data_IF_170025650875
#
_entry.id   IF_170025650875
#
_cell.length_a   1.000
_cell.length_b   1.000
_cell.length_c   1.000
_cell.angle_alpha   90.00
_cell.angle_beta   90.00
_cell.angle_gamma   90.00
#
_symmetry.space_group_name_H-M   'P 1'
#
loop_
_entity.id
_entity.type
_entity.pdbx_description
1 polymer ?
#
# COMPACT_ATOMS: atom_id res chain seq x y z
N UNK A 1 22.26 -15.10 8.65
CA UNK A 1 22.08 -15.02 6.80
C UNK A 1 21.65 -13.54 7.22
N UNK A 2 22.75 -12.59 7.16
CA UNK A 2 22.67 -11.20 6.20
C UNK A 2 21.95 -10.69 4.67
N UNK A 3 20.65 -10.09 5.09
CA UNK A 3 20.32 -9.70 3.32
C UNK A 3 21.11 -9.75 2.49
N UNK A 4 20.68 -10.59 1.63
CA UNK A 4 21.70 -10.75 0.44
C UNK A 4 21.73 -9.12 -0.27
N UNK A 5 22.73 -8.37 -0.10
CA UNK A 5 23.39 -7.21 -0.61
C UNK A 5 23.13 -6.79 -1.71
N UNK A 6 22.91 -7.82 -2.89
CA UNK A 6 22.60 -7.79 -4.28
C UNK A 6 21.28 -7.98 -4.76
N UNK A 7 20.19 -8.41 -3.76
CA UNK A 7 19.09 -8.06 -3.59
C UNK A 7 18.10 -8.73 -2.46
N UNK A 8 18.41 -6.55 -2.30
CA UNK A 8 17.69 -6.41 -0.61
C UNK A 8 16.08 -6.59 -1.00
N UNK A 9 15.29 -6.85 0.45
CA UNK A 9 13.77 -7.28 0.19
C UNK A 9 13.31 -5.82 -0.60
N UNK A 10 11.73 -6.12 -1.27
CA UNK A 10 11.14 -5.23 -1.81
C UNK A 10 10.13 -4.88 -0.64
N UNK A 11 9.72 -3.73 -0.88
CA UNK A 11 8.30 -3.02 0.30
C UNK A 11 7.63 -2.53 -0.82
N UNK A 12 6.55 -2.84 -0.60
CA UNK A 12 5.21 -2.71 -1.38
C UNK A 12 4.52 -1.70 -0.97
N UNK A 13 4.00 -0.42 -0.53
CA UNK A 13 3.10 0.34 0.37
C UNK A 13 2.13 1.53 -0.33
N UNK A 14 0.46 1.82 -0.11
CA UNK A 14 0.08 2.37 -0.33
C UNK A 14 -1.15 2.02 0.40
N UNK A 15 -2.22 3.04 0.57
CA UNK A 15 -3.23 2.89 1.27
C UNK A 15 -4.00 1.54 0.67
N UNK A 16 -4.45 0.75 1.68
CA UNK A 16 -5.40 -0.10 1.37
C UNK A 16 -6.47 0.10 0.00
N UNK A 17 -7.25 -0.57 -0.76
CA UNK A 17 -7.81 -0.43 -2.13
C UNK A 17 -6.63 0.54 -3.28
N UNK A 18 -6.07 0.58 -2.62
CA UNK A 18 -5.11 1.59 -3.97
C UNK A 18 -4.06 0.33 -4.74
N UNK A 19 -4.66 -0.92 -5.08
CA UNK A 19 -3.84 -1.95 -5.80
C UNK A 19 -2.39 -2.46 -5.57
N UNK A 20 -2.21 -2.41 -4.60
CA UNK A 20 -1.04 -3.00 -3.82
C UNK A 20 -1.02 -4.25 -3.61
N UNK A 21 -2.59 -5.02 -3.61
CA UNK A 21 -2.47 -6.51 -3.74
C UNK A 21 -2.26 -7.12 -5.26
N UNK A 22 -2.57 -6.41 -6.20
CA UNK A 22 -2.37 -6.78 -7.61
C UNK A 22 -1.08 -6.88 -7.82
N UNK A 23 -0.60 -5.52 -7.60
CA UNK A 23 1.14 -5.05 -7.42
C UNK A 23 2.02 -6.42 -7.00
N UNK A 24 1.55 -6.81 -5.60
CA UNK A 24 2.70 -7.83 -5.02
C UNK A 24 2.64 -8.77 -5.66
N UNK A 25 0.78 -9.42 -6.21
CA UNK A 25 0.58 -10.74 -6.86
C UNK A 25 1.28 -11.16 -7.94
N UNK A 26 1.25 -9.84 -9.02
CA UNK A 26 1.90 -10.09 -10.02
C UNK A 26 3.96 -10.04 -9.90
N UNK A 27 4.33 -9.31 -9.13
CA UNK A 27 5.74 -9.60 -9.06
C UNK A 27 5.96 -10.83 -8.14
N UNK A 28 5.13 -11.74 -7.84
CA UNK A 28 5.05 -12.52 -6.97
C UNK A 28 5.14 -14.12 -8.01
N UNK A 29 4.82 -13.26 -9.29
CA UNK A 29 5.09 -15.09 -10.66
C UNK A 29 6.40 -14.86 -10.78
N UNK A 30 7.54 -13.63 -9.96
CA UNK A 30 8.96 -14.07 -10.66
C UNK A 30 9.54 -15.03 -9.80
N UNK A 31 11.00 -15.62 -10.12
CA UNK A 31 11.10 -16.48 -9.15
C UNK A 31 11.91 -16.49 -8.38
N UNK A 32 12.04 -17.53 -7.48
CA UNK A 32 12.45 -17.38 -5.87
C UNK A 32 12.10 -16.20 -4.81
N UNK A 33 10.83 -16.02 -4.67
CA UNK A 33 10.34 -14.84 -4.55
C UNK A 33 9.30 -15.15 -3.08
N UNK A 34 9.29 -14.61 -1.92
CA UNK A 34 9.03 -14.93 -0.73
C UNK A 34 8.12 -13.57 -0.26
N UNK A 35 6.92 -13.77 -0.57
CA UNK A 35 5.65 -12.80 -0.33
C UNK A 35 4.88 -12.83 0.50
N UNK A 36 5.53 -11.54 1.56
CA UNK A 36 4.52 -11.89 3.00
C UNK A 36 3.66 -10.49 2.88
N UNK A 37 2.57 -10.70 3.59
CA UNK A 37 1.29 -9.98 3.71
C UNK A 37 0.97 -9.67 4.71
N UNK A 38 0.74 -8.21 4.43
CA UNK A 38 -0.03 -6.74 5.82
C UNK A 38 1.19 -7.49 6.89
N UNK A 39 1.94 -7.60 7.20
CA UNK A 39 3.03 -7.80 8.46
C UNK A 39 2.39 -6.65 9.88
N UNK A 40 2.34 -5.48 8.81
CA UNK A 40 1.96 -4.47 10.49
C UNK A 40 0.09 -4.49 10.33
N UNK A 41 -0.62 -5.29 10.04
CA UNK A 41 -1.81 -5.22 10.28
C UNK A 41 -2.24 -6.03 12.10
N UNK A 42 -2.47 -4.81 12.33
CA UNK A 42 -3.12 -5.22 13.96
C UNK A 42 -4.09 -5.84 14.04
N UNK A 43 -4.91 -6.06 12.94
CA UNK A 43 -6.37 -6.92 13.45
C UNK A 43 -6.08 -8.17 13.07
N UNK A 44 -4.58 -8.80 12.51
CA UNK A 44 -4.81 -10.26 12.24
C UNK A 44 -3.20 -10.62 12.47
N UNK A 45 -1.95 -9.64 12.99
CA UNK A 45 -0.97 -9.96 13.90
C UNK A 45 -0.88 -9.13 15.04
N UNK A 46 -1.00 -9.73 16.51
CA UNK A 46 -1.37 -8.52 17.14
C UNK A 46 -0.06 -8.63 17.93
N UNK A 47 1.29 -8.77 17.51
CA UNK A 47 3.11 -8.06 17.66
C UNK A 47 2.84 -7.27 16.74
N UNK A 48 2.02 -6.72 16.16
CA UNK A 48 1.94 -5.87 15.10
C UNK A 48 1.09 -4.74 15.70
N UNK A 49 0.49 -4.25 16.84
CA UNK A 49 -0.65 -3.89 17.31
C UNK A 49 0.66 -2.47 17.66
N UNK A 50 1.84 -2.67 18.42
CA UNK A 50 2.34 -1.19 18.76
C UNK A 50 2.51 -0.88 17.44
N UNK A 51 2.64 -1.29 16.12
CA UNK A 51 3.57 -0.68 15.46
C UNK A 51 2.63 -0.03 14.05
N UNK A 52 1.41 -0.28 14.23
CA UNK A 52 0.37 0.12 13.44
C UNK A 52 0.21 1.74 13.01
N UNK A 53 0.51 1.49 11.82
CA UNK A 53 0.83 3.43 11.43
C UNK A 53 1.68 4.18 12.47
N UNK A 54 2.42 3.19 12.95
CA UNK A 54 3.58 4.23 13.42
C UNK A 54 4.57 4.89 12.53
N UNK A 55 4.70 6.16 13.19
CA UNK A 55 5.89 7.38 12.76
C UNK A 55 7.37 7.27 13.34
N UNK A 56 8.33 7.09 12.36
CA UNK A 56 9.38 7.31 13.69
C UNK A 56 10.47 8.02 12.56
N UNK A 57 10.74 9.01 12.52
CA UNK A 57 12.45 9.72 12.19
C UNK A 57 13.44 8.41 12.01
N UNK A 58 14.49 8.89 10.70
CA UNK A 58 15.24 8.02 10.14
C UNK A 58 16.63 7.65 11.50
N UNK A 59 16.56 8.52 12.36
CA UNK A 59 17.54 7.97 13.20
C UNK A 59 16.48 7.92 15.12
N UNK A 60 15.62 7.81 14.60
CA UNK A 60 14.75 7.41 15.99
C UNK A 60 15.37 5.81 16.44
N UNK A 61 15.45 5.84 17.95
CA UNK A 61 16.10 4.44 18.04
C UNK A 61 14.95 4.28 18.88
N UNK A 62 13.97 2.73 18.14
CA UNK A 62 12.73 1.65 18.50
C UNK A 62 13.51 0.22 18.55
N UNK A 63 14.17 -0.23 19.02
CA UNK A 63 14.33 -1.60 19.56
C UNK A 63 13.35 -2.94 18.92
N UNK A 64 11.86 -2.28 19.40
CA UNK A 64 11.02 -3.15 19.07
C UNK A 64 10.84 -3.10 17.78
N UNK A 65 10.63 -2.06 17.22
CA UNK A 65 10.07 -1.69 15.85
C UNK A 65 11.27 -2.20 14.80
N UNK A 66 12.28 -1.91 15.32
CA UNK A 66 13.92 -2.73 14.62
C UNK A 66 13.94 -4.27 14.80
N UNK A 67 13.52 -4.53 15.69
CA UNK A 67 13.20 -6.26 15.61
C UNK A 67 11.96 -6.81 14.60
N UNK A 68 10.95 -6.61 15.20
CA UNK A 68 10.08 -6.99 13.96
C UNK A 68 10.48 -6.20 12.59
N UNK A 69 10.86 -5.46 12.05
CA UNK A 69 11.32 -5.42 10.88
C UNK A 69 12.30 -6.04 10.61
N UNK A 70 13.27 -6.08 11.27
CA UNK A 70 14.34 -7.23 11.16
C UNK A 70 13.67 -9.18 10.91
N UNK A 71 12.75 -9.53 11.81
CA UNK A 71 12.26 -10.50 11.70
C UNK A 71 11.84 -10.97 10.51
N UNK A 72 10.50 -9.72 9.80
CA UNK A 72 9.82 -9.52 8.80
C UNK A 72 10.41 -9.62 7.91
N UNK A 73 11.26 -8.67 7.30
CA UNK A 73 12.50 -8.27 6.17
C UNK A 73 13.54 -9.16 5.79
N UNK A 74 13.69 -10.01 6.99
CA UNK A 74 14.85 -11.03 6.79
C UNK A 74 14.06 -12.51 6.09
N UNK A 75 12.62 -12.46 6.36
CA UNK A 75 11.80 -13.61 5.37
C UNK A 75 11.15 -14.86 7.06
N UNK A 76 11.86 -14.37 7.99
CA UNK A 76 12.17 -15.20 9.00
C UNK A 76 10.37 -15.26 9.73
N UNK A 77 9.87 -14.31 9.47
CA UNK A 77 8.20 -14.58 9.86
C UNK A 77 7.54 -15.49 9.43
N UNK A 78 7.10 -16.71 10.74
CA UNK A 78 5.81 -17.85 10.47
C UNK A 78 4.78 -17.45 10.67
N UNK A 79 4.57 -16.08 11.09
CA UNK A 79 2.84 -16.36 11.24
C UNK A 79 2.16 -16.34 10.02
N UNK A 80 0.86 -17.49 10.65
CA UNK A 80 0.16 -17.72 9.12
C UNK A 80 -0.57 -17.10 8.30
N UNK A 81 -1.10 -15.43 8.86
CA UNK A 81 -1.35 -14.13 8.11
C UNK A 81 -0.51 -14.20 7.60
N UNK A 82 0.78 -13.61 7.55
CA UNK A 82 1.93 -12.96 6.96
C UNK A 82 2.10 -13.77 6.10
N UNK A 83 2.41 -15.23 5.94
CA UNK A 83 2.59 -16.37 5.34
C UNK A 83 1.72 -15.91 3.68
N UNK A 84 0.24 -16.53 4.65
CA UNK A 84 -0.88 -16.65 3.54
C UNK A 84 -2.16 -15.81 3.49
N UNK A 85 -1.96 -14.42 2.16
CA UNK A 85 -3.02 -14.58 1.98
C UNK A 85 -2.91 -13.31 0.40
N UNK A 86 -2.65 -13.86 0.02
CA UNK A 86 -2.95 -13.68 -1.30
C UNK A 86 -4.58 -14.45 -1.73
N UNK A 87 -5.53 -13.89 -1.71
CA UNK A 87 -6.94 -14.62 -2.03
C UNK A 87 -6.93 -15.00 -3.52
N UNK A 88 -7.66 -16.27 -3.30
CA UNK A 88 -7.76 -16.84 -4.75
C UNK A 88 -6.96 -17.88 -5.74
N UNK A 89 -7.20 -17.94 -6.91
CA UNK A 89 -6.34 -18.47 -8.35
C UNK A 89 -5.04 -17.95 -7.76
N UNK A 90 -4.44 -17.08 -7.53
CA UNK A 90 -3.42 -16.92 -6.52
C UNK A 90 -2.57 -17.93 -5.82
N UNK A 91 -3.68 -18.53 -5.27
CA UNK A 91 -2.68 -19.60 -4.00
C UNK A 91 -2.37 -20.26 -4.44
N UNK A 92 -2.71 -20.92 -5.97
CA UNK A 92 -2.12 -22.13 -6.51
C UNK A 92 -0.91 -22.49 -6.65
N UNK A 93 0.01 -21.50 -6.62
CA UNK A 93 1.89 -21.76 -6.59
C UNK A 93 2.14 -22.12 -5.17
N UNK A 94 1.94 -23.55 -5.32
CA UNK A 94 2.60 -24.42 -4.32
C UNK A 94 3.13 -23.86 -2.71
N UNK A 95 2.30 -24.59 -1.20
CA UNK A 95 3.23 -24.37 -0.53
C UNK A 95 4.92 -24.60 -0.70
N UNK A 96 5.44 -23.14 -0.65
CA UNK A 96 6.87 -23.11 -1.36
C UNK A 96 6.90 -23.15 0.22
N UNK A 97 8.37 -24.59 0.41
CA UNK A 97 8.76 -25.02 1.62
C UNK A 97 9.09 -23.70 2.01
N UNK A 98 9.13 -23.24 3.77
CA UNK A 98 9.31 -21.57 4.43
C UNK A 98 10.79 -21.58 4.75
N UNK A 99 11.52 -22.88 4.00
CA UNK A 99 12.78 -22.95 4.50
C UNK A 99 13.86 -22.49 3.25
N UNK A 100 13.32 -22.75 1.84
CA UNK A 100 13.83 -22.40 0.90
C UNK A 100 14.11 -20.88 0.36
N UNK A 101 15.80 -20.33 0.10
CA UNK A 101 15.99 -18.94 -0.10
C UNK A 101 15.05 -18.46 -0.73
N UNK A 102 14.71 -17.31 -0.77
CA UNK A 102 14.25 -16.28 -1.83
C UNK A 102 14.22 -15.01 -1.21
N UNK A 103 13.97 -13.83 -2.33
CA UNK A 103 13.93 -12.41 -2.21
C UNK A 103 12.84 -12.29 -1.34
N UNK A 104 12.63 -11.38 -0.32
CA UNK A 104 10.98 -10.92 0.41
C UNK A 104 10.66 -9.73 -0.31
N UNK A 105 9.05 -10.09 -0.72
CA UNK A 105 8.26 -9.07 -0.91
C UNK A 105 7.83 -8.91 0.25
N UNK A 106 7.82 -8.03 0.75
CA UNK A 106 6.41 -7.35 1.49
C UNK A 106 5.59 -6.40 1.67
N UNK A 107 4.30 -6.91 1.52
CA UNK A 107 3.77 -6.01 0.74
C UNK A 107 2.67 -5.81 2.07
N UNK A 108 2.34 -4.19 1.88
CA UNK A 108 1.68 -3.56 3.52
C UNK A 108 1.39 -1.89 3.03
N UNK A 109 0.11 -1.75 3.82
CA UNK A 109 -0.45 -0.31 3.92
C UNK A 109 -1.02 0.30 5.31
N UNK A 110 0.16 -0.50 6.38
CA UNK A 110 -0.15 0.13 7.71
C UNK A 110 1.07 0.31 8.25
N UNK A 111 2.56 0.33 7.24
CA UNK A 111 3.68 1.43 7.88
C UNK A 111 4.37 2.22 6.99
N UNK A 112 2.85 2.99 6.22
CA UNK A 112 3.41 4.02 5.27
C UNK A 112 3.85 5.24 5.72
N UNK A 113 3.75 5.85 7.71
CA UNK A 113 4.08 7.02 8.21
C UNK A 113 5.45 6.39 8.06
N UNK A 114 5.96 5.03 8.23
CA UNK A 114 7.56 4.95 9.16
C UNK A 114 8.61 4.46 8.10
N UNK A 115 8.44 5.16 6.69
CA UNK A 115 9.17 4.52 5.27
C UNK A 115 10.61 4.82 5.27
N UNK A 116 10.71 6.27 5.97
CA UNK A 116 12.05 7.00 6.56
C UNK A 116 13.38 5.87 7.34
N UNK A 117 12.31 5.77 8.31
CA UNK A 117 13.05 4.80 9.07
C UNK A 117 13.16 3.23 8.87
N UNK A 118 12.44 2.94 7.81
CA UNK A 118 12.16 1.65 7.47
C UNK A 118 13.53 1.18 6.21
N UNK A 119 13.72 2.84 5.42
CA UNK A 119 14.63 2.70 4.26
C UNK A 119 15.74 2.60 4.93
N UNK A 120 16.20 3.42 5.95
CA UNK A 120 17.51 3.89 6.66
C UNK A 120 17.63 2.47 7.63
N UNK A 121 16.80 1.96 8.27
CA UNK A 121 17.54 0.94 9.39
C UNK A 121 17.39 -0.69 8.25
N UNK A 122 16.09 -0.64 7.30
CA UNK A 122 16.86 -1.97 6.55
C UNK A 122 16.95 -1.75 5.33
N UNK A 123 17.19 -0.68 4.69
CA UNK A 123 16.89 -1.05 3.21
C UNK A 123 16.68 -1.63 2.47
N UNK A 124 15.69 -1.98 2.22
CA UNK A 124 14.47 -2.53 1.33
C UNK A 124 14.39 -1.63 -0.02
N UNK A 125 14.11 -2.04 -1.24
CA UNK A 125 13.42 -1.44 -2.29
C UNK A 125 12.38 -0.99 -2.13
N UNK A 126 11.93 0.16 -2.07
CA UNK A 126 10.41 0.65 -1.54
C UNK A 126 9.72 0.93 -3.13
N UNK A 127 8.62 0.83 -3.30
CA UNK A 127 7.27 1.17 -4.07
C UNK A 127 5.96 1.36 -3.45
N UNK A 128 5.71 2.43 -3.82
CA UNK A 128 4.90 3.55 -3.29
C UNK A 128 3.97 3.10 -4.30
N UNK A 129 2.58 2.64 -4.37
CA UNK A 129 1.35 2.77 -5.46
C UNK A 129 0.42 3.87 -4.28
N UNK A 130 0.36 4.79 -5.40
CA UNK A 130 -1.65 5.75 -5.31
C UNK A 130 -2.24 4.92 -6.37
N UNK A 131 -3.39 5.54 -5.45
CA UNK A 131 -4.72 5.60 -6.82
C UNK A 131 -5.62 7.16 -6.68
N UNK A 132 -6.23 7.06 -7.77
CA UNK A 132 -7.00 8.60 -7.32
C UNK A 132 -8.19 8.51 -6.08
N UNK A 133 -8.20 9.71 -5.21
CA UNK A 133 -9.17 9.27 -4.03
C UNK A 133 -10.36 9.10 -4.41
N UNK A 134 -11.28 9.29 -5.40
CA UNK A 134 -12.33 9.07 -5.57
C UNK A 134 -12.48 7.77 -6.11
N UNK A 135 -11.58 7.40 -6.84
CA UNK A 135 -11.47 5.13 -7.12
C UNK A 135 -11.35 4.65 -5.60
N UNK A 136 -10.33 5.39 -4.73
CA UNK A 136 -10.51 4.71 -3.62
C UNK A 136 -11.72 4.93 -2.50
N UNK A 137 -12.05 6.21 -1.95
CA UNK A 137 -13.05 6.72 -1.77
C UNK A 137 -14.86 5.29 -2.32
N UNK A 138 -15.31 5.17 -3.10
CA UNK A 138 -16.03 4.39 -4.14
C UNK A 138 -15.60 3.02 -4.03
N UNK A 139 -14.23 2.48 -3.69
CA UNK A 139 -14.28 1.65 -3.07
C UNK A 139 -14.46 0.84 -1.68
N UNK A 140 -14.14 2.04 -1.29
CA UNK A 140 -14.38 2.20 0.57
C UNK A 140 -16.35 1.89 1.34
N UNK A 141 -16.79 2.83 -0.08
CA UNK A 141 -18.05 2.61 0.33
C UNK A 141 -18.51 1.42 0.40
N UNK A 142 -18.81 1.05 -1.27
CA UNK A 142 -18.58 -0.60 -1.68
C UNK A 142 -18.82 -1.35 -0.08
N UNK A 143 -17.35 -1.38 0.29
CA UNK A 143 -17.07 -2.57 1.10
C UNK A 143 -17.44 -2.12 2.63
N UNK A 144 -17.86 -0.95 2.86
CA UNK A 144 -17.82 -0.22 4.46
C UNK A 144 -19.38 0.26 4.55
N UNK A 145 -20.13 0.57 3.76
CA UNK A 145 -21.49 1.38 4.00
C UNK A 145 -22.31 1.09 5.01
N UNK A 146 -22.26 0.08 5.77
CA UNK A 146 -23.20 -0.85 6.28
C UNK A 146 -22.07 -1.02 7.66
N UNK A 147 -21.05 -0.27 8.10
CA UNK A 147 -20.63 -0.34 9.17
C UNK A 147 -20.27 0.74 9.90
N UNK A 148 -21.34 1.04 11.17
CA UNK A 148 -20.89 1.92 11.69
C UNK A 148 -20.39 2.02 12.38
N UNK A 149 -19.22 0.88 12.37
CA UNK A 149 -17.80 1.01 13.51
C UNK A 149 -16.88 1.88 12.72
N UNK A 150 -16.70 2.90 12.85
CA UNK A 150 -15.57 3.63 12.45
C UNK A 150 -14.08 3.25 12.99
N UNK A 151 -13.67 2.39 12.04
CA UNK A 151 -12.26 2.05 12.31
C UNK A 151 -11.34 2.86 11.36
N UNK A 152 -11.97 3.75 10.81
CA UNK A 152 -11.32 4.99 9.57
C UNK A 152 -11.22 6.28 10.46
N UNK A 153 -11.89 6.39 11.33
CA UNK A 153 -11.34 7.43 12.54
C UNK A 153 -10.38 7.17 13.37
N UNK A 154 -10.49 5.69 13.75
CA UNK A 154 -9.01 5.19 14.34
C UNK A 154 -7.98 5.26 13.55
N UNK A 155 -7.64 5.70 12.41
CA UNK A 155 -6.34 5.59 11.42
C UNK A 155 -6.02 7.47 11.47
N UNK A 156 -7.26 8.27 11.13
CA UNK A 156 -6.56 9.84 11.66
C UNK A 156 -6.54 9.88 12.97
N UNK A 157 -6.83 8.88 14.10
CA UNK A 157 -6.98 9.63 15.19
C UNK A 157 -5.27 9.14 15.80
N UNK A 158 -5.00 7.74 14.62
CA UNK A 158 -3.59 7.49 15.21
C UNK A 158 -2.68 8.45 14.64
N UNK A 159 -3.17 8.94 13.73
CA UNK A 159 -2.02 9.47 12.94
C UNK A 159 -1.34 10.97 13.50
N UNK A 160 -2.89 11.51 14.23
CA UNK A 160 -2.76 12.30 15.26
C UNK A 160 -2.27 12.50 16.31
N UNK A 161 -2.13 11.12 16.66
CA UNK A 161 -2.04 11.20 18.03
C UNK A 161 -0.24 10.48 18.28
N UNK A 162 0.30 11.25 17.46
CA UNK A 162 1.89 10.79 17.38
C UNK A 162 2.36 12.40 16.80
N UNK A 163 2.93 12.99 18.20
CA UNK A 163 3.90 14.32 17.82
C UNK A 163 5.28 14.59 17.03
N UNK A 164 5.58 14.08 16.64
CA UNK A 164 6.54 13.67 16.00
C UNK A 164 6.29 13.61 14.70
N UNK A 165 4.95 13.20 13.60
CA UNK A 165 4.28 13.49 13.16
C UNK A 165 3.43 14.66 12.49
N UNK A 166 2.78 14.72 13.64
CA UNK A 166 2.72 16.74 13.19
C UNK A 166 3.39 16.98 13.44
N UNK A 167 4.33 17.27 14.34
CA UNK A 167 5.45 18.43 13.97
C UNK A 167 6.10 18.62 12.59
N UNK A 168 6.24 17.01 12.25
CA UNK A 168 7.30 17.12 10.37
C UNK A 168 6.44 17.08 9.60
N UNK A 169 5.15 16.47 9.56
CA UNK A 169 3.84 16.50 8.53
C UNK A 169 2.77 17.06 8.60
N UNK A 170 2.16 16.92 9.42
CA UNK A 170 0.83 17.45 9.54
C UNK A 170 0.12 18.52 10.25
N UNK A 171 0.67 19.34 10.89
CA UNK A 171 0.92 20.60 11.61
C UNK A 171 -0.44 21.25 10.88
N UNK A 172 0.45 21.65 9.69
CA UNK A 172 -0.51 22.92 8.39
C UNK A 172 -1.92 22.49 8.16
N UNK A 173 -2.52 20.74 8.68
CA UNK A 173 -3.70 20.26 8.08
C UNK A 173 -4.34 19.87 9.72
N UNK A 174 -4.02 20.32 10.55
CA UNK A 174 -4.46 19.54 11.98
C UNK A 174 -6.16 19.83 12.09
N UNK A 175 -5.98 21.05 11.82
CA UNK A 175 -7.43 21.67 12.37
C UNK A 175 -8.36 20.80 11.38
N UNK A 176 -8.35 20.52 10.10
CA UNK A 176 -8.95 19.68 9.16
C UNK A 176 -8.97 18.34 9.15
N UNK A 177 -7.70 18.26 9.74
CA UNK A 177 -7.97 16.47 10.10
C UNK A 177 -8.70 15.97 11.45
N UNK A 178 -8.60 16.96 12.77
CA UNK A 178 -9.55 16.87 13.23
C UNK A 178 -10.61 17.08 13.03
N UNK A 179 -11.29 17.61 12.25
CA UNK A 179 -12.49 18.31 11.91
C UNK A 179 -13.25 17.14 10.37
N UNK A 180 -13.13 15.95 10.84
CA UNK A 180 -13.56 15.28 9.74
C UNK A 180 -14.77 14.54 10.29
N UNK A 181 -15.82 15.29 9.72
CA UNK A 181 -17.24 14.78 10.25
C UNK A 181 -17.62 14.06 9.21
N UNK A 182 -17.52 14.00 8.07
CA UNK A 182 -18.73 12.85 7.18
C UNK A 182 -17.71 11.53 6.46
N UNK A 183 -18.27 10.81 6.42
CA UNK A 183 -17.69 9.74 6.06
C UNK A 183 -16.77 9.64 4.97
N UNK A 184 -17.07 11.00 3.76
CA UNK A 184 -15.77 11.20 2.72
C UNK A 184 -14.82 12.46 2.53
N UNK A 185 -15.40 12.81 4.18
CA UNK A 185 -14.27 13.53 4.66
C UNK A 185 -13.01 12.75 5.44
N UNK A 186 -13.06 12.16 6.37
CA UNK A 186 -12.37 11.13 6.60
C UNK A 186 -11.91 10.56 5.70
N UNK A 187 -12.57 9.57 4.60
CA UNK A 187 -11.77 9.31 3.85
C UNK A 187 -10.51 10.43 2.87
N UNK A 188 -11.14 11.17 2.54
CA UNK A 188 -9.79 12.36 1.78
C UNK A 188 -9.41 13.15 2.44
N UNK A 189 -9.40 13.28 3.93
CA UNK A 189 -8.39 14.03 4.66
C UNK A 189 -7.05 12.59 4.70
N UNK A 190 -8.03 11.18 5.42
CA UNK A 190 -6.68 10.21 5.40
C UNK A 190 -5.69 9.96 4.18
N UNK A 191 -6.85 10.01 3.25
CA UNK A 191 -5.87 9.78 1.78
C UNK A 191 -5.01 11.03 2.09
N UNK A 192 -5.47 12.06 1.88
CA UNK A 192 -4.78 13.16 2.06
C UNK A 192 -3.22 13.38 2.68
N UNK A 193 -3.47 12.92 3.88
CA UNK A 193 -2.40 12.75 4.77
C UNK A 193 -1.30 11.77 4.57
N UNK A 194 -1.91 10.62 4.61
CA UNK A 194 -0.90 9.52 3.74
C UNK A 194 0.03 10.17 2.83
N UNK A 195 -0.85 9.97 1.26
CA UNK A 195 0.17 10.55 0.11
C UNK A 195 0.79 12.13 0.57
N UNK A 196 0.29 12.81 1.40
CA UNK A 196 1.30 14.05 1.68
C UNK A 196 2.27 13.43 2.39
N UNK A 197 2.46 12.91 3.80
CA UNK A 197 3.66 12.06 3.89
C UNK A 197 4.20 11.52 3.21
N UNK A 198 3.86 10.24 2.26
CA UNK A 198 4.73 10.07 1.41
C UNK A 198 5.67 10.08 0.19
N UNK A 199 4.65 11.45 -0.12
CA UNK A 199 5.05 12.13 -1.05
C UNK A 199 6.18 13.09 -0.69
N UNK A 200 6.20 13.64 0.49
CA UNK A 200 7.22 14.57 1.27
C UNK A 200 8.42 13.49 1.45
N UNK A 201 8.68 12.54 1.78
CA UNK A 201 9.31 11.12 2.17
C UNK A 201 9.63 11.12 0.62
N UNK A 202 9.29 10.76 -0.48
CA UNK A 202 9.60 10.22 -1.85
C UNK A 202 10.33 10.99 -2.35
N UNK A 203 10.11 12.52 -2.19
CA UNK A 203 11.20 13.44 -2.82
C UNK A 203 12.25 13.45 -2.23
N UNK A 204 13.23 13.06 -1.33
CA UNK A 204 14.22 13.14 -0.11
C UNK A 204 14.67 11.82 -0.61
N UNK A 205 14.20 10.83 -1.15
CA UNK A 205 14.76 9.35 -1.68
C UNK A 205 14.59 8.93 -2.87
N UNK A 206 15.52 9.54 -3.99
CA UNK A 206 15.00 9.49 -5.50
C UNK A 206 14.88 8.00 -5.97
N UNK A 207 15.42 7.22 -5.14
CA UNK A 207 15.79 5.31 -4.93
C UNK A 207 14.01 4.72 -5.04
N UNK A 208 13.04 5.70 -4.19
CA UNK A 208 12.07 4.88 -4.06
C UNK A 208 11.39 5.02 -6.03
N UNK A 209 10.22 3.86 -6.05
CA UNK A 209 9.42 3.83 -6.85
C UNK A 209 8.31 4.34 -6.67
N UNK A 210 7.59 5.30 -7.05
CA UNK A 210 6.32 6.24 -7.12
C UNK A 210 5.64 5.37 -8.58
N UNK A 211 4.19 5.15 -8.20
CA UNK A 211 3.61 4.56 -9.16
C UNK A 211 1.64 4.48 -9.09
N UNK A 212 0.95 4.93 -10.07
CA UNK A 212 -0.35 5.35 -9.86
C UNK A 212 -1.11 3.88 -10.17
N UNK A 213 -1.97 3.21 -9.61
CA UNK A 213 -2.82 2.68 -10.16
C UNK A 213 -3.28 2.54 -11.35
N UNK A 214 -3.75 3.99 -11.89
CA UNK A 214 -4.22 3.81 -13.06
C UNK A 214 -3.41 3.76 -14.58
N UNK A 215 -1.83 3.88 -14.25
CA UNK A 215 -0.91 3.77 -15.23
C UNK A 215 -1.06 2.32 -15.30
N UNK A 216 -0.66 1.18 -14.20
CA UNK A 216 -0.86 0.19 -14.08
C UNK A 216 -2.14 0.01 -14.49
N UNK A 217 -3.53 0.43 -14.75
CA UNK A 217 -3.97 -0.59 -15.39
C UNK A 217 -4.43 0.10 -17.13
N UNK A 218 -4.05 1.24 -16.73
CA UNK A 218 -3.85 1.65 -18.87
C UNK A 218 -3.36 0.65 -19.71
N UNK A 219 -2.29 0.35 -19.04
CA UNK A 219 -0.60 -0.49 -19.59
C UNK A 219 -0.10 -0.92 -19.25
N UNK A 220 -1.12 -2.57 -18.48
CA UNK A 220 -0.39 -3.34 -17.50
C UNK A 220 1.19 -3.76 -17.75
N UNK A 221 0.90 -4.09 -19.14
CA UNK A 221 2.12 -4.81 -19.49
C UNK A 221 3.36 -4.11 -19.59
N UNK A 222 3.41 -2.99 -20.05
CA UNK A 222 4.56 -2.21 -20.27
C UNK A 222 4.54 -1.78 -18.92
N UNK A 223 3.80 -0.94 -18.08
CA UNK A 223 4.23 -0.67 -16.95
C UNK A 223 4.90 -1.74 -15.75
N UNK A 224 4.26 -3.00 -15.74
CA UNK A 224 4.74 -3.87 -14.95
C UNK A 224 6.53 -4.62 -15.54
N UNK A 225 6.38 -4.26 -16.99
CA UNK A 225 8.01 -4.98 -17.10
C UNK A 225 8.76 -3.71 -16.97
N UNK A 226 8.56 -2.80 -16.85
CA UNK A 226 9.11 -1.63 -16.26
C UNK A 226 9.75 -1.63 -15.32
N UNK A 227 9.02 -2.33 -13.81
CA UNK A 227 8.81 -2.45 -13.11
C UNK A 227 9.99 -3.71 -12.70
N UNK A 228 9.37 -4.62 -13.49
CA UNK A 228 10.20 -5.66 -12.88
C UNK A 228 11.61 -5.30 -13.31
N UNK A 229 11.73 -4.69 -14.48
CA UNK A 229 13.35 -3.67 -14.65
C UNK A 229 14.19 -3.57 -13.92
N UNK A 230 13.46 -2.23 -12.62
CA UNK A 230 13.75 -1.27 -12.01
C UNK A 230 13.80 -1.73 -10.71
N UNK A 231 13.20 -3.52 -10.47
CA UNK A 231 13.14 -4.09 -9.23
C UNK A 231 14.24 -5.14 -9.57
N UNK A 232 15.00 -5.27 -10.76
CA UNK A 232 16.06 -6.40 -10.72
C UNK A 232 15.14 -7.76 -10.58
N UNK A 233 13.78 -8.14 -11.18
CA UNK A 233 12.98 -9.52 -11.07
C UNK A 233 12.62 -9.83 -12.64
N UNK A 234 12.95 -11.20 -12.09
CA UNK A 234 12.79 -11.67 -13.82
C UNK A 234 11.23 -12.09 -14.49
N UNK A 235 10.85 -11.32 -15.64
CA UNK A 235 9.52 -11.76 -15.81
C UNK A 235 9.49 -13.41 -16.59
N UNK A 236 8.98 -13.56 -16.43
CA UNK A 236 8.02 -15.40 -16.87
C UNK A 236 6.47 -15.50 -17.44
N UNK A 237 7.33 -16.68 -18.02
CA UNK A 237 5.47 -16.89 -18.44
C UNK A 237 4.27 -17.04 -17.59
N UNK A 238 4.22 -17.38 -15.79
CA UNK A 238 3.54 -16.97 -14.98
C UNK A 238 3.24 -15.33 -15.13
N UNK A 239 3.71 -15.00 -15.35
CA UNK A 239 4.08 -13.18 -15.41
C UNK A 239 2.94 -12.43 -16.61
N UNK A 240 2.73 -12.97 -17.61
CA UNK A 240 2.41 -13.56 -18.88
C UNK A 240 0.77 -13.77 -18.45
N UNK A 241 0.60 -14.75 -17.81
CA UNK A 241 -0.95 -16.00 -17.69
C UNK A 241 -1.52 -14.93 -16.09
N UNK A 242 -1.17 -14.45 -15.34
CA UNK A 242 -1.57 -13.47 -14.57
C UNK A 242 -2.02 -12.27 -14.84
N UNK A 243 -1.45 -11.45 -15.93
CA UNK A 243 -1.66 -10.27 -16.49
C UNK A 243 -2.59 -10.78 -17.37
N UNK A 244 -2.93 -11.55 -17.93
CA UNK A 244 -3.91 -11.70 -18.88
C UNK A 244 -5.42 -12.57 -18.39
N UNK A 245 -5.01 -12.85 -17.14
CA UNK A 245 -6.20 -13.32 -16.53
C UNK A 245 -6.84 -12.48 -15.28
N UNK A 246 -6.05 -11.55 -15.36
CA UNK A 246 -6.66 -10.35 -14.22
C UNK A 246 -6.76 -9.25 -14.77
N UNK A 247 -6.37 -9.03 -15.75
CA UNK A 247 -6.97 -7.94 -16.47
C UNK A 247 -8.16 -7.61 -17.63
N UNK A 248 -8.87 -8.59 -17.57
CA UNK A 248 -10.05 -9.16 -18.58
C UNK A 248 -11.29 -9.02 -18.08
N UNK A 249 -11.27 -9.71 -16.89
CA UNK A 249 -12.30 -10.41 -15.81
C UNK A 249 -12.76 -9.57 -14.42
N UNK A 250 -14.09 -9.42 -14.66
CA UNK A 250 -13.89 -8.99 -12.86
C UNK A 250 -14.96 -9.81 -12.42
N UNK A 251 -14.54 -9.99 -10.81
CA UNK A 251 -14.57 -11.77 -10.34
C UNK A 251 -15.67 -11.46 -9.32
N UNK A 252 -16.30 -10.21 -9.51
CA UNK A 252 -17.22 -9.57 -8.67
C UNK A 252 -17.26 -9.61 -7.24
N UNK A 253 -15.88 -10.24 -6.55
CA UNK A 253 -15.48 -10.44 -5.20
C UNK A 253 -14.86 -8.82 -4.92
N UNK A 254 -15.19 -7.89 -3.74
CA UNK A 254 -14.71 -6.88 -3.42
C UNK A 254 -13.16 -6.93 -3.07
N UNK A 255 -12.63 -8.34 -2.20
CA UNK A 255 -11.10 -8.40 -2.25
C UNK A 255 -10.14 -9.39 -3.33
N UNK A 256 -11.01 -9.63 -4.50
CA UNK A 256 -10.18 -10.15 -5.61
C UNK A 256 -9.53 -9.07 -6.13
N UNK A 257 -8.18 -8.99 -6.61
CA UNK A 257 -7.64 -8.10 -7.64
C UNK A 257 -7.73 -8.86 -8.89
N UNK A 258 -8.85 -9.56 -9.54
CA UNK A 258 -9.32 -9.84 -10.91
C UNK A 258 -10.10 -8.55 -11.29
N UNK A 259 -10.31 -7.75 -12.04
CA UNK A 259 -10.99 -6.86 -12.84
C UNK A 259 -10.36 -6.30 -14.03
N UNK A 260 -11.59 -5.97 -14.86
CA UNK A 260 -11.34 -4.97 -16.41
C UNK A 260 -10.52 -3.99 -16.09
N UNK A 261 -9.14 -4.17 -16.21
CA UNK A 261 -8.12 -3.49 -15.25
C UNK A 261 -8.41 -1.96 -16.17
N UNK A 262 -8.70 -1.56 -17.77
CA UNK A 262 -8.88 -0.52 -18.19
C UNK A 262 -10.29 0.57 -17.97
N UNK A 263 -11.10 -0.43 -17.02
CA UNK A 263 -12.42 0.45 -16.74
C UNK A 263 -11.94 0.74 -15.00
N UNK A 264 -10.98 0.38 -14.39
CA UNK A 264 -10.86 0.96 -12.74
C UNK A 264 -10.42 2.37 -13.01
N UNK A 265 -9.52 3.13 -13.64
CA UNK A 265 -9.35 4.37 -13.36
C UNK A 265 -10.85 5.18 -13.60
N UNK A 266 -11.56 5.07 -14.15
CA UNK A 266 -13.04 5.92 -14.30
C UNK A 266 -14.00 5.20 -13.54
N UNK A 267 -14.18 4.00 -13.07
CA UNK A 267 -14.91 3.37 -12.42
C UNK A 267 -15.75 3.91 -11.59
N UNK A 268 -15.22 5.09 -11.07
CA UNK A 268 -15.74 6.01 -9.32
C UNK A 268 -16.84 7.04 -10.12
N UNK A 269 -16.77 7.26 -11.26
CA UNK A 269 -17.63 8.27 -12.29
C UNK A 269 -18.95 8.02 -12.52
N UNK A 270 -19.14 6.19 -12.60
CA UNK A 270 -20.87 5.93 -12.65
C UNK A 270 -21.21 5.83 -10.82
N UNK A 271 -20.21 5.58 -10.17
CA UNK A 271 -20.50 4.99 -8.58
C UNK A 271 -20.35 6.25 -7.33
N UNK A 272 -20.34 7.32 -7.68
CA UNK A 272 -20.53 8.53 -6.86
C UNK A 272 -21.01 9.60 -7.29
N UNK A 273 -21.84 10.28 -6.81
CA UNK A 273 -22.58 11.42 -7.03
C UNK A 273 -21.61 12.47 -7.48
N UNK A 274 -22.08 13.77 -8.33
CA UNK A 274 -20.77 14.83 -8.04
C UNK A 274 -20.75 15.65 -7.04
N UNK A 275 -21.30 15.20 -5.89
CA UNK A 275 -21.60 16.33 -4.57
C UNK A 275 -20.29 15.69 -3.94
N UNK A 276 -20.63 14.25 -3.99
CA UNK A 276 -19.41 13.55 -3.28
C UNK A 276 -17.86 13.42 -4.27
N UNK A 277 -17.99 13.63 -5.30
CA UNK A 277 -16.79 13.42 -6.28
C UNK A 277 -16.62 15.40 -5.62
N UNK A 278 -16.94 16.27 -5.57
CA UNK A 278 -16.40 17.72 -4.90
C UNK A 278 -16.27 17.87 -3.73
N UNK A 279 -16.60 16.88 -2.35
CA UNK A 279 -16.01 17.00 -1.14
C UNK A 279 -15.19 16.17 -1.02
N UNK A 280 -14.65 15.38 -2.22
CA UNK A 280 -13.90 14.57 -1.60
C UNK A 280 -12.78 15.65 -2.55
N UNK A 281 -12.64 15.78 -3.70
CA UNK A 281 -11.49 16.62 -4.72
C UNK A 281 -11.33 17.89 -3.67
N UNK A 282 -12.49 18.29 -3.18
CA UNK A 282 -12.24 19.64 -1.82
C UNK A 282 -11.18 19.20 -0.88
N UNK A 283 -11.65 18.13 -0.56
CA UNK A 283 -10.95 17.92 1.01
C UNK A 283 -9.43 17.10 0.84
N UNK A 284 -8.85 16.52 -0.64
CA UNK A 284 -7.94 16.14 -1.08
C UNK A 284 -7.24 17.06 -1.54
N UNK A 285 -7.49 18.09 -2.07
CA UNK A 285 -6.93 19.05 -2.78
C UNK A 285 -5.71 20.20 -1.76
N UNK A 286 -6.47 20.47 -0.52
CA UNK A 286 -5.60 20.86 0.57
C UNK A 286 -3.89 20.41 0.79
N UNK A 287 -4.16 19.41 0.31
CA UNK A 287 -2.40 18.79 0.34
C UNK A 287 -1.73 19.28 -0.36
N UNK A 288 -2.07 19.86 -1.55
CA UNK A 288 -1.41 20.72 -2.66
C UNK A 288 -0.39 19.52 -3.37
N UNK A 289 -0.70 18.07 -3.36
CA UNK A 289 0.04 17.08 -4.22
C UNK A 289 -0.18 17.24 -5.94
N UNK A 290 1.07 16.64 -6.21
CA UNK A 290 1.39 17.15 -7.48
C UNK A 290 0.47 16.40 -8.50
N UNK A 291 -0.33 15.63 -7.93
CA UNK A 291 -1.03 14.33 -8.61
C UNK A 291 -2.59 14.70 -8.55
N UNK A 292 -3.18 14.16 -9.07
CA UNK A 292 -4.78 14.19 -8.84
C UNK A 292 -5.31 15.53 -8.46
N UNK A 293 -4.52 16.56 -8.90
CA UNK A 293 -4.70 18.22 -8.83
C UNK A 293 -5.62 18.35 -10.33
N UNK A 294 -6.96 18.46 -9.79
CA UNK A 294 -7.81 19.05 -10.94
C UNK A 294 -7.93 17.99 -11.74
N UNK A 295 -8.84 17.28 -11.95
CA UNK A 295 -9.39 16.20 -13.07
C UNK A 295 -10.90 16.80 -13.00
#
# INVERSE_FOLDING_TARGET
MLLSKDKPPILIVGLPRSGTTWLASVLNTSKNIKLFHEPFNMDHVSEASPHWLKYLRADDNDLAFKHFCQKVFSGKSNHPYIKCKLTGHYSRLKKRLSWLPGRVIVKDVHSCAALDWIDHNIAPQIVIITRHPCGLASSWLRTFKSSQNNGRGRALNRLLAQPKLLEDYLHPFEDDLRNSDTFFDNIALYWGAIYYILHKQYQTHPNWIFITHEELCRDPIKEYKELFKKLNLEWTSKTDQILATSTVADSGSSYSPMRVSANEPSKWLKQLTPEQIEIIQKKTSLFKLPFYSKG
#
